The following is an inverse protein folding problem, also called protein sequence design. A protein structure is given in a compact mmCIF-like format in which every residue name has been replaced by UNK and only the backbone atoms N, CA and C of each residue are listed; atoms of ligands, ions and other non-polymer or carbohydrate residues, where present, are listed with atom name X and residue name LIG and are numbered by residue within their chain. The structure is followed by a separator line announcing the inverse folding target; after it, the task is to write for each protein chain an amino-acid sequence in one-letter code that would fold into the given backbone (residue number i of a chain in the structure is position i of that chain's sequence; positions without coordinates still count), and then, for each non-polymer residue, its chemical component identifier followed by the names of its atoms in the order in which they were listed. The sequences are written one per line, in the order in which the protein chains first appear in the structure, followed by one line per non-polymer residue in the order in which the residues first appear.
data_IF_188953564214
#
_entry.id   IF_188953564214
#
_cell.length_a   1.000
_cell.length_b   1.000
_cell.length_c   1.000
_cell.angle_alpha   90.00
_cell.angle_beta   90.00
_cell.angle_gamma   90.00
#
_symmetry.space_group_name_H-M   'P 1'
#
loop_
_entity.id
_entity.type
_entity.pdbx_description
1 polymer ?
#
# COMPACT_ATOMS: atom_id res chain seq x y z
N UNK A 1 14.49 -1.21 7.69
CA UNK A 1 13.27 -0.53 7.15
C UNK A 1 13.28 -1.63 5.90
N UNK A 2 11.46 -1.78 5.17
CA UNK A 2 11.99 -2.84 4.54
C UNK A 2 10.65 -2.32 3.24
N UNK A 3 10.96 -2.97 2.00
CA UNK A 3 10.07 -2.60 0.79
C UNK A 3 9.24 -3.74 1.13
N UNK A 4 8.15 -3.08 0.43
CA UNK A 4 6.87 -3.71 -0.08
C UNK A 4 5.87 -3.41 -1.03
N UNK A 5 5.35 -3.94 -2.02
CA UNK A 5 4.45 -3.90 -2.69
C UNK A 5 3.06 -4.31 -1.92
N UNK A 6 2.26 -3.06 -1.69
CA UNK A 6 0.67 -3.63 -1.16
C UNK A 6 -0.33 -3.31 -1.86
N UNK A 7 -1.40 -4.18 -2.03
CA UNK A 7 -2.64 -4.06 -3.14
C UNK A 7 -3.45 -3.60 -2.32
N UNK A 8 -4.45 -2.58 -2.44
CA UNK A 8 -5.27 -2.21 -1.52
C UNK A 8 -6.45 -2.25 -2.42
N UNK A 9 -7.79 -2.36 -1.80
CA UNK A 9 -9.01 -2.14 -2.69
C UNK A 9 -9.74 -1.47 -1.34
N UNK A 10 -10.07 -0.22 -1.83
CA UNK A 10 -10.96 1.30 -0.99
C UNK A 10 -12.31 1.28 -1.87
N UNK A 11 -13.18 2.17 -1.03
CA UNK A 11 -14.29 3.13 -1.79
C UNK A 11 -13.93 4.16 -2.53
N UNK A 12 -14.53 3.62 -4.18
CA UNK A 12 -14.16 4.54 -5.00
C UNK A 12 -15.04 5.69 -4.98
N UNK A 13 -14.23 6.73 -4.27
CA UNK A 13 -15.30 8.16 -3.77
C UNK A 13 -14.39 9.29 -3.44
N UNK A 14 -13.95 10.01 -3.57
CA UNK A 14 -13.24 11.61 -3.19
C UNK A 14 -12.55 10.91 -1.68
N UNK A 15 -11.58 11.25 -0.77
CA UNK A 15 -11.30 11.19 0.34
C UNK A 15 -11.03 9.71 0.64
N UNK A 16 -10.86 8.75 -0.03
CA UNK A 16 -10.88 7.30 0.39
C UNK A 16 -8.82 7.40 0.52
N UNK A 17 -8.18 7.93 -0.73
CA UNK A 17 -7.16 7.43 -0.96
C UNK A 17 -6.37 8.44 0.48
N UNK A 18 -7.12 9.45 0.78
CA UNK A 18 -6.22 10.28 1.19
C UNK A 18 -6.37 9.80 3.09
N UNK A 19 -7.62 8.61 3.45
CA UNK A 19 -7.23 8.04 4.45
C UNK A 19 -6.40 7.51 4.47
N UNK A 20 -6.31 6.64 3.11
CA UNK A 20 -4.93 5.47 3.57
C UNK A 20 -3.87 6.25 3.68
N UNK A 21 -3.62 7.07 2.56
CA UNK A 21 -1.98 7.90 2.77
C UNK A 21 -1.81 8.38 3.96
N UNK A 22 -3.05 9.09 4.75
CA UNK A 22 -2.60 9.69 5.90
C UNK A 22 -2.18 9.00 7.11
N UNK A 23 -2.68 7.66 7.33
CA UNK A 23 -2.68 6.26 7.85
C UNK A 23 -0.98 5.66 7.52
N UNK A 24 -0.70 5.64 6.43
CA UNK A 24 0.30 5.52 5.72
C UNK A 24 1.41 6.15 6.93
N UNK A 25 1.24 7.74 6.52
CA UNK A 25 2.03 8.78 7.18
C UNK A 25 2.52 8.78 8.31
N UNK A 26 1.21 8.54 8.99
CA UNK A 26 1.13 8.58 10.48
C UNK A 26 1.99 7.56 11.17
N UNK A 27 2.12 5.98 10.64
CA UNK A 27 2.92 5.24 10.63
C UNK A 27 3.89 5.46 10.59
N UNK A 28 5.28 6.39 9.38
CA UNK A 28 6.30 5.98 9.46
C UNK A 28 6.62 5.78 7.86
N UNK A 29 5.31 5.26 7.52
CA UNK A 29 5.61 4.27 6.13
C UNK A 29 5.78 5.23 5.09
N UNK A 30 6.71 5.51 4.11
CA UNK A 30 7.00 6.03 3.17
C UNK A 30 6.37 5.47 1.70
N UNK A 31 5.88 6.27 1.30
CA UNK A 31 5.15 6.05 -0.16
C UNK A 31 6.20 6.16 -1.81
N UNK A 32 6.99 5.31 -1.59
CA UNK A 32 7.73 5.09 -3.18
C UNK A 32 7.09 5.00 -4.16
N UNK A 33 6.09 5.02 -4.60
CA UNK A 33 5.47 4.92 -6.02
C UNK A 33 3.79 4.06 -5.91
N UNK A 34 2.58 4.63 -6.44
CA UNK A 34 1.67 4.25 -6.23
C UNK A 34 0.81 4.27 -7.97
N UNK A 35 0.03 3.14 -7.90
CA UNK A 35 -0.37 2.98 -9.15
C UNK A 35 -1.80 2.38 -9.02
N UNK A 36 -3.14 3.20 -9.48
CA UNK A 36 -4.45 2.66 -9.56
C UNK A 36 -4.43 1.21 -10.98
N UNK A 37 -4.62 0.19 -9.84
CA UNK A 37 -4.73 -0.77 -10.99
C UNK A 37 -6.70 -0.80 -11.63
N UNK A 38 -7.55 -0.42 -10.83
CA UNK A 38 -8.77 0.02 -11.56
C UNK A 38 -9.25 0.66 -10.42
N UNK A 39 -10.84 0.94 -11.18
CA UNK A 39 -11.47 2.05 -11.06
C UNK A 39 -13.50 1.51 -11.41
N UNK A 40 -14.37 1.51 -10.59
CA UNK A 40 -15.21 0.94 -11.21
C UNK A 40 -16.55 1.86 -10.60
N UNK A 41 -16.24 3.13 -10.03
CA UNK A 41 -16.82 3.69 -9.38
C UNK A 41 -18.03 3.40 -8.15
N UNK A 42 -17.46 2.09 -7.49
CA UNK A 42 -17.69 1.43 -6.12
C UNK A 42 -16.42 0.86 -5.63
N UNK A 43 -15.65 0.38 -5.76
CA UNK A 43 -14.85 -0.25 -5.80
C UNK A 43 -13.49 0.52 -6.48
N UNK A 44 -12.22 0.50 -5.67
CA UNK A 44 -10.69 0.92 -6.70
C UNK A 44 -9.74 0.23 -5.90
N UNK A 45 -8.66 -0.45 -6.74
CA UNK A 45 -7.43 -1.48 -6.72
C UNK A 45 -6.47 -0.20 -6.92
N UNK A 46 -5.77 -0.26 -5.38
CA UNK A 46 -4.72 0.72 -5.70
C UNK A 46 -3.16 0.07 -5.51
N UNK A 47 -2.52 0.09 -6.59
CA UNK A 47 -0.47 -0.78 -5.58
C UNK A 47 0.06 0.58 -5.32
N UNK A 48 0.65 -0.08 -4.00
CA UNK A 48 1.32 0.83 -3.57
C UNK A 48 3.34 0.18 -3.40
N UNK A 49 3.75 0.85 -3.43
CA UNK A 49 5.48 0.05 -3.32
C UNK A 49 5.65 1.07 -2.18
N UNK A 50 5.82 0.72 -1.21
CA UNK A 50 6.54 1.35 0.26
C UNK A 50 7.25 1.03 0.61
N UNK A 51 8.09 1.95 1.80
CA UNK A 51 9.06 1.65 3.01
C UNK A 51 8.46 1.49 4.33
N UNK A 52 8.85 0.29 4.90
CA UNK A 52 8.10 0.02 6.16
C UNK A 52 9.10 -0.11 7.15
N UNK A 53 8.76 0.74 8.46
CA UNK A 53 10.40 1.38 9.54
C UNK A 53 9.71 0.11 10.38
N UNK A 54 10.83 -0.65 10.72
CA UNK A 54 10.38 -1.79 11.62
C UNK A 54 9.42 -2.70 11.62
N UNK A 55 10.01 -3.66 12.51
CA UNK A 55 9.29 -5.08 12.03
C UNK A 55 7.46 -5.16 12.99
N UNK A 56 7.08 -4.24 13.85
CA UNK A 56 6.00 -4.39 14.51
C UNK A 56 5.14 -3.42 13.23
N UNK A 57 5.37 -2.36 12.59
CA UNK A 57 4.67 -2.07 11.61
C UNK A 57 4.54 -2.94 10.56
N UNK A 58 5.61 -3.44 9.90
CA UNK A 58 5.34 -4.07 8.86
C UNK A 58 4.64 -5.17 8.94
N UNK A 59 4.46 -6.05 10.45
CA UNK A 59 3.73 -7.19 10.71
C UNK A 59 2.04 -6.39 10.92
N UNK A 60 2.32 -5.37 11.15
CA UNK A 60 0.63 -4.71 11.63
C UNK A 60 -0.08 -4.29 10.45
N UNK A 61 0.95 -4.43 9.62
CA UNK A 61 0.41 -2.98 8.40
C UNK A 61 -1.26 -3.16 8.05
N UNK A 62 -1.18 -4.66 7.30
CA UNK A 62 -2.33 -5.18 7.23
C UNK A 62 -3.58 -4.89 7.48
N UNK A 63 -3.64 -5.46 8.94
CA UNK A 63 -4.35 -5.32 9.74
C UNK A 63 -4.66 -3.40 10.28
N UNK A 64 -3.86 -2.60 10.34
CA UNK A 64 -4.14 -1.29 10.70
C UNK A 64 -4.89 -0.62 9.35
N UNK A 65 -4.47 -0.97 7.70
CA UNK A 65 -5.14 -0.11 6.94
C UNK A 65 -6.72 -1.22 6.98
N UNK A 66 -6.57 -1.65 7.34
CA UNK A 66 -8.02 -2.80 7.33
C UNK A 66 -9.03 -1.83 8.32
N UNK A 67 -8.69 -1.75 9.17
CA UNK A 67 -9.49 -0.66 10.31
C UNK A 67 -10.08 0.39 9.42
N UNK A 68 -9.47 0.99 8.65
CA UNK A 68 -9.75 2.01 8.01
C UNK A 68 -11.34 1.46 7.03
N UNK A 69 -12.78 1.74 7.07
CA UNK A 69 -14.21 1.70 6.78
C UNK A 69 -14.21 1.62 4.91
N UNK A 70 -14.25 0.03 4.77
CA UNK A 70 -14.25 -0.36 3.30
C UNK A 70 -12.73 -0.25 2.20
N UNK A 71 -11.97 -0.25 3.49
CA UNK A 71 -10.90 -0.60 3.23
C UNK A 71 -10.46 -2.20 3.09
N UNK A 72 -9.51 -2.91 2.17
CA UNK A 72 -9.21 -4.16 2.28
C UNK A 72 -7.67 -4.52 1.48
N UNK A 73 -6.67 -5.23 2.49
CA UNK A 73 -5.57 -5.08 1.75
C UNK A 73 -5.69 -6.65 1.36
N UNK A 74 -5.65 -6.49 -0.02
CA UNK A 74 -5.72 -7.89 -1.05
C UNK A 74 -4.39 -8.83 -0.89
N UNK A 75 -3.18 -8.06 -1.31
CA UNK A 75 -2.13 -8.74 -0.87
C UNK A 75 -1.09 -7.65 -0.47
N UNK A 76 0.05 -8.31 0.05
CA UNK A 76 1.28 -7.58 0.21
C UNK A 76 2.24 -8.58 0.13
N UNK A 77 3.93 -8.17 -0.32
CA UNK A 77 5.04 -8.69 -0.14
C UNK A 77 6.02 -8.12 -0.38
N UNK A 78 7.55 -8.73 0.22
CA UNK A 78 8.12 -8.05 0.33
C UNK A 78 8.80 -7.95 -1.04
N UNK A 79 9.92 -6.49 -1.18
CA UNK A 79 10.58 -6.56 -2.37
C UNK A 79 11.57 -6.49 -2.41
N UNK A 80 12.72 -7.33 -2.68
CA UNK A 80 14.06 -6.98 -2.98
C UNK A 80 14.71 -5.59 -3.56
N UNK A 81 15.34 -5.07 -3.65
CA UNK A 81 16.09 -3.81 -3.99
C UNK A 81 16.68 -4.57 -5.38
N UNK A 82 17.66 -5.69 -5.29
CA UNK A 82 18.08 -6.07 -5.76
C UNK A 82 16.97 -6.54 -7.49
N UNK A 83 16.09 -7.52 -6.63
CA UNK A 83 14.93 -7.69 -7.68
C UNK A 83 14.06 -6.11 -8.16
N UNK A 84 14.12 -5.37 -7.63
CA UNK A 84 13.54 -4.15 -8.18
C UNK A 84 14.63 -3.54 -9.38
N UNK A 85 15.48 -3.78 -9.59
CA UNK A 85 16.73 -2.89 -10.08
C UNK A 85 16.79 -4.19 -11.32
N UNK A 86 16.89 -5.36 -11.43
CA UNK A 86 16.34 -6.71 -12.34
C UNK A 86 14.90 -6.76 -13.15
N UNK A 87 14.06 -6.33 -12.73
CA UNK A 87 13.12 -5.90 -12.79
C UNK A 87 12.74 -4.86 -14.09
N UNK A 88 13.74 -3.47 -13.68
CA UNK A 88 13.89 -2.65 -13.97
C UNK A 88 14.47 -2.77 -15.53
N UNK A 89 15.55 -3.66 -15.94
CA UNK A 89 16.24 -3.76 -16.80
C UNK A 89 15.49 -4.58 -17.71
N UNK A 90 14.73 -5.86 -17.38
CA UNK A 90 13.99 -6.14 -18.01
C UNK A 90 12.87 -5.68 -19.34
#
# INVERSE_FOLDING_TARGET
MSLRHVIVELPDRPGSLGQVTTLLGRLGVDIRQMRVLSRDGTVATDEFTVSVPGVVIDRSLPSLLEEIQGVRVVEMWPIDAASEIAGAIV
#
